data_IF_067920716853
#
_entry.id   IF_067920716853
#
_cell.length_a   1.000
_cell.length_b   1.000
_cell.length_c   1.000
_cell.angle_alpha   90.00
_cell.angle_beta   90.00
_cell.angle_gamma   90.00
#
_symmetry.space_group_name_H-M   'P 1'
#
loop_
_entity.id
_entity.type
_entity.pdbx_description
1 polymer ?
#
# COMPACT_ATOMS: atom_id res chain seq x y z
N UNK A 1 0.90 42.78 -10.51
CA UNK A 1 1.46 41.63 -9.22
C UNK A 1 -0.13 42.14 -8.33
N UNK A 2 -1.15 40.54 -8.28
CA UNK A 2 -2.87 41.08 -7.93
C UNK A 2 -2.04 40.53 -6.48
N UNK A 3 -3.22 41.14 -5.60
CA UNK A 3 -3.01 40.93 -4.13
C UNK A 3 -4.92 40.72 -3.72
N UNK A 4 -4.94 39.63 -2.51
CA UNK A 4 -6.49 39.38 -2.78
C UNK A 4 -7.42 40.69 -1.50
N UNK A 5 -8.63 40.90 -2.26
CA UNK A 5 -8.95 41.94 -1.58
C UNK A 5 -9.38 41.63 -0.08
N UNK A 6 -9.71 40.69 0.42
CA UNK A 6 -10.15 39.66 1.32
C UNK A 6 -9.15 40.28 2.57
N UNK A 7 -7.65 39.59 2.50
CA UNK A 7 -7.13 38.89 3.57
C UNK A 7 -5.54 39.79 2.79
N UNK A 8 -5.31 40.48 1.56
CA UNK A 8 -4.40 41.46 0.90
C UNK A 8 -2.95 40.40 1.32
N UNK A 9 -3.21 39.29 1.00
CA UNK A 9 -2.02 37.90 0.31
C UNK A 9 -1.65 37.99 -0.96
N UNK A 10 -0.84 37.62 -1.40
CA UNK A 10 -0.44 37.72 -3.03
C UNK A 10 -0.72 36.30 -3.04
N UNK A 11 -1.62 37.30 -5.07
CA UNK A 11 -2.35 35.66 -5.66
C UNK A 11 -1.46 34.98 -6.56
N UNK A 12 -1.66 33.69 -6.80
CA UNK A 12 -0.98 33.04 -7.32
C UNK A 12 -1.46 32.66 -8.71
N UNK A 13 -0.93 32.83 -9.92
CA UNK A 13 -1.01 32.49 -11.37
C UNK A 13 -1.43 31.00 -11.08
N UNK A 14 -2.98 30.64 -11.75
CA UNK A 14 -3.06 29.26 -11.90
C UNK A 14 -3.68 29.19 -13.38
N UNK A 15 -3.98 27.87 -13.63
CA UNK A 15 -4.84 27.75 -14.64
C UNK A 15 -6.03 28.85 -15.13
N UNK A 16 -6.91 28.26 -14.05
CA UNK A 16 -8.15 29.15 -13.80
C UNK A 16 -7.63 30.74 -13.39
N UNK A 17 -6.81 31.32 -13.50
CA UNK A 17 -6.38 32.33 -13.34
C UNK A 17 -6.07 32.97 -12.01
N UNK A 18 -5.44 34.26 -11.21
CA UNK A 18 -4.96 34.53 -10.31
C UNK A 18 -5.85 34.02 -9.00
N UNK A 19 -5.57 33.10 -8.20
CA UNK A 19 -6.15 32.93 -7.16
C UNK A 19 -5.39 33.33 -5.88
N UNK A 20 -6.05 33.61 -4.84
CA UNK A 20 -5.70 33.59 -3.26
C UNK A 20 -5.33 32.20 -2.34
N UNK A 21 -4.63 32.10 -1.98
CA UNK A 21 -4.21 30.52 -1.30
C UNK A 21 -4.84 30.68 0.22
N UNK A 22 -5.43 31.74 0.42
CA UNK A 22 -5.78 31.78 1.98
C UNK A 22 -7.07 31.81 1.83
N UNK A 23 -7.65 32.38 0.95
CA UNK A 23 -9.24 32.79 0.87
C UNK A 23 -9.99 32.08 -0.03
N UNK A 24 -9.40 31.48 -1.15
CA UNK A 24 -9.76 30.71 -2.17
C UNK A 24 -10.54 29.54 -2.28
N UNK A 25 -9.36 28.69 -1.22
CA UNK A 25 -9.34 27.48 -1.28
C UNK A 25 -9.17 27.19 0.41
N UNK A 26 -9.94 27.88 1.23
CA UNK A 26 -10.40 27.93 2.68
C UNK A 26 -12.32 27.20 2.54
N UNK A 27 -12.16 26.27 2.13
CA UNK A 27 -13.10 24.64 2.79
C UNK A 27 -12.44 24.44 3.82
N UNK A 28 -13.11 24.64 5.28
CA UNK A 28 -12.47 23.41 6.30
C UNK A 28 -13.33 22.16 6.62
N UNK A 29 -14.09 21.59 5.69
CA UNK A 29 -14.62 20.69 5.89
C UNK A 29 -14.34 20.16 4.15
N UNK A 30 -13.37 20.33 3.47
CA UNK A 30 -13.07 19.11 2.79
C UNK A 30 -12.13 18.55 3.37
N UNK A 31 -12.38 17.08 3.63
CA UNK A 31 -11.39 16.23 3.56
C UNK A 31 -11.18 15.67 1.90
N UNK A 32 -10.17 15.81 1.61
CA UNK A 32 -9.80 15.23 0.32
C UNK A 32 -10.46 13.89 0.54
N UNK A 33 -11.64 13.65 -1.31
CA UNK A 33 -12.71 12.89 -1.11
C UNK A 33 -11.77 11.77 -0.09
N UNK A 34 -12.58 10.67 0.77
CA UNK A 34 -11.94 9.81 1.28
C UNK A 34 -12.93 8.70 0.09
N UNK A 35 -11.68 8.01 -0.65
CA UNK A 35 -12.11 6.91 -1.73
C UNK A 35 -13.48 6.02 -1.31
N UNK A 36 -14.01 6.22 -0.82
CA UNK A 36 -14.93 5.73 -0.40
C UNK A 36 -15.26 3.87 -0.84
N UNK A 37 -14.44 2.86 -0.68
CA UNK A 37 -15.08 1.60 -0.98
C UNK A 37 -15.66 1.36 -1.88
N UNK A 38 -15.82 0.02 -3.57
CA UNK A 38 -17.18 0.58 -4.28
C UNK A 38 -17.50 -1.00 -3.68
N UNK A 39 -16.74 -1.59 -3.36
CA UNK A 39 -17.20 -2.83 -2.30
C UNK A 39 -17.95 -2.36 -0.82
N UNK A 40 -18.64 -3.38 -0.01
CA UNK A 40 -19.47 -3.95 1.41
C UNK A 40 -19.14 -4.45 1.82
N UNK A 41 -18.38 -4.64 3.65
CA UNK A 41 -18.02 -5.93 4.19
C UNK A 41 -19.29 -6.65 4.08
N UNK A 42 -20.36 -6.51 3.61
CA UNK A 42 -21.45 -7.78 3.74
C UNK A 42 -21.06 -8.69 2.84
N UNK A 43 -20.70 -8.31 1.64
CA UNK A 43 -20.79 -9.06 0.54
C UNK A 43 -19.64 -9.76 0.34
N UNK A 44 -19.50 -10.95 -0.78
CA UNK A 44 -18.27 -12.02 -0.63
C UNK A 44 -17.02 -10.89 -1.77
N UNK A 45 -16.04 -11.57 -1.09
CA UNK A 45 -14.89 -10.48 -1.74
C UNK A 45 -14.62 -10.67 -3.06
N UNK A 46 -14.56 -9.82 -3.70
CA UNK A 46 -14.91 -9.19 -4.93
C UNK A 46 -13.64 -10.17 -6.07
N UNK A 47 -12.91 -11.02 -5.72
CA UNK A 47 -12.02 -11.11 -6.20
C UNK A 47 -11.80 -13.52 -6.35
N UNK A 48 -11.63 -13.99 -7.15
CA UNK A 48 -11.66 -15.16 -7.42
C UNK A 48 -10.17 -15.81 -7.28
N UNK A 49 -10.33 -16.65 -6.72
CA UNK A 49 -8.91 -17.46 -6.22
C UNK A 49 -7.96 -17.45 -7.89
N UNK A 50 -6.47 -17.41 -8.08
CA UNK A 50 -5.68 -17.33 -8.72
C UNK A 50 -6.49 -16.77 -10.54
N UNK A 51 -7.36 -16.01 -10.23
CA UNK A 51 -7.59 -15.39 -11.86
C UNK A 51 -6.65 -13.84 -10.93
N UNK A 52 -6.70 -13.35 -12.64
CA UNK A 52 -5.51 -11.90 -12.18
C UNK A 52 -6.40 -10.97 -12.73
N UNK A 53 -5.77 -9.82 -12.15
CA UNK A 53 -6.68 -8.56 -12.29
C UNK A 53 -5.69 -6.83 -12.12
N UNK A 54 -5.53 -5.89 -12.72
CA UNK A 54 -5.28 -5.07 -12.56
C UNK A 54 -5.16 -4.07 -11.44
N UNK A 55 -3.97 -3.81 -11.05
CA UNK A 55 -3.59 -3.43 -9.58
C UNK A 55 -3.96 -2.11 -9.26
N UNK A 56 -4.26 -1.10 -10.35
CA UNK A 56 -5.24 0.13 -10.59
C UNK A 56 -7.00 0.35 -10.05
N UNK A 57 -7.24 -0.71 -10.72
CA UNK A 57 -8.51 -1.28 -10.44
C UNK A 57 -8.97 -1.88 -8.97
N UNK A 58 -7.88 -2.87 -8.90
CA UNK A 58 -7.78 -3.31 -7.37
C UNK A 58 -8.31 -2.20 -6.05
N UNK A 59 -7.49 -1.21 -6.35
CA UNK A 59 -6.84 0.20 -5.49
C UNK A 59 -8.39 0.92 -5.25
N UNK A 60 -8.87 1.02 -6.67
CA UNK A 60 -9.84 2.05 -6.61
C UNK A 60 -11.18 0.93 -6.42
N UNK A 61 -11.28 -0.12 -6.65
CA UNK A 61 -12.49 -1.27 -5.85
C UNK A 61 -12.64 -1.00 -4.41
N UNK A 62 -11.33 -1.60 -3.68
CA UNK A 62 -11.38 -1.61 -2.59
C UNK A 62 -10.60 -0.65 -1.57
N UNK A 63 -10.97 0.88 -2.32
CA UNK A 63 -10.73 2.39 -1.60
C UNK A 63 -9.13 2.27 -0.76
N UNK A 64 -8.04 1.89 -1.41
CA UNK A 64 -6.60 1.47 -1.24
C UNK A 64 -6.17 2.42 -1.76
N UNK A 65 -5.13 2.75 -0.63
CA UNK A 65 -3.80 4.14 -0.92
C UNK A 65 -2.95 3.49 -2.18
N UNK A 66 -2.21 4.40 -2.91
CA UNK A 66 -1.73 4.58 -4.18
C UNK A 66 -0.30 3.83 -4.08
N UNK A 67 0.62 4.11 -3.15
CA UNK A 67 2.11 3.77 -3.35
C UNK A 67 2.02 2.83 -2.44
N UNK A 68 1.59 2.01 -1.51
CA UNK A 68 1.80 0.60 -0.52
C UNK A 68 1.84 -0.82 -1.08
N UNK A 69 2.52 -1.12 -0.62
CA UNK A 69 2.51 -2.92 -0.79
C UNK A 69 1.85 -3.39 0.70
N UNK A 70 1.65 -3.18 1.37
CA UNK A 70 0.93 -3.34 2.92
C UNK A 70 -0.19 -2.24 2.51
N UNK A 71 -1.49 -2.33 2.19
CA UNK A 71 -2.61 -1.83 2.29
C UNK A 71 -4.00 -1.94 2.98
N UNK A 72 -3.68 -0.92 4.25
CA UNK A 72 -5.01 -1.53 5.20
C UNK A 72 -6.04 -0.10 4.37
N UNK A 73 -7.12 -1.13 4.77
CA UNK A 73 -9.09 -0.69 4.76
C UNK A 73 -9.64 -1.11 6.45
N UNK A 74 -9.30 0.32 6.81
CA UNK A 74 -10.42 0.24 8.26
C UNK A 74 -11.61 0.02 8.27
N UNK A 75 -12.43 0.69 7.32
CA UNK A 75 -13.86 0.52 7.40
C UNK A 75 -14.28 -0.98 6.50
N UNK A 76 -13.47 -1.61 6.31
CA UNK A 76 -13.81 -3.00 5.47
C UNK A 76 -12.81 -4.48 6.24
N UNK A 77 -12.12 -3.53 7.15
CA UNK A 77 -11.18 -4.44 8.28
C UNK A 77 -11.10 -5.01 7.12
N UNK A 78 -10.39 -5.33 6.61
CA UNK A 78 -9.05 -6.02 5.48
C UNK A 78 -7.53 -4.93 5.24
N UNK A 79 -7.03 -5.80 5.09
CA UNK A 79 -5.45 -5.45 4.45
C UNK A 79 -4.79 -6.33 3.26
N UNK A 80 -4.83 -5.63 2.20
CA UNK A 80 -4.60 -5.75 1.20
C UNK A 80 -2.84 -5.89 1.21
N UNK A 81 -2.71 -6.84 0.43
CA UNK A 81 -0.62 -7.02 0.43
C UNK A 81 -0.58 -7.19 -1.34
N UNK A 82 0.03 -5.73 -1.44
CA UNK A 82 0.56 -6.22 -2.87
C UNK A 82 2.04 -6.68 -3.00
N UNK A 83 2.50 -7.81 -3.78
CA UNK A 83 3.84 -8.16 -4.01
C UNK A 83 3.74 -7.88 -5.68
N UNK A 84 4.51 -6.80 -5.97
CA UNK A 84 5.25 -6.96 -7.66
C UNK A 84 6.23 -7.02 -8.23
N UNK A 85 6.31 -7.23 -8.97
CA UNK A 85 7.41 -8.42 -9.74
C UNK A 85 8.50 -7.00 -10.63
N UNK A 86 9.64 -7.34 -10.11
CA UNK A 86 11.02 -6.72 -10.23
C UNK A 86 11.45 -6.58 -11.49
N UNK A 87 11.49 -5.07 -11.95
CA UNK A 87 12.01 -5.17 -13.59
C UNK A 87 13.42 -4.98 -13.20
N UNK A 88 14.43 -5.93 -13.72
CA UNK A 88 15.95 -6.12 -13.58
C UNK A 88 16.38 -4.86 -14.17
N UNK A 89 16.74 -3.77 -13.66
CA UNK A 89 17.01 -2.45 -14.24
C UNK A 89 18.52 -2.50 -13.65
N UNK A 90 19.62 -2.24 -14.94
CA UNK A 90 21.14 -1.81 -13.98
C UNK A 90 21.28 -0.79 -12.86
N UNK A 91 22.00 -1.48 -11.82
CA UNK A 91 22.28 -0.55 -11.35
C UNK A 91 21.11 -0.12 -10.03
N UNK A 92 19.88 -1.02 -10.34
CA UNK A 92 18.73 -0.92 -9.31
C UNK A 92 18.30 -2.16 -8.52
N UNK A 93 18.71 -2.01 -7.20
CA UNK A 93 19.03 -3.08 -5.97
C UNK A 93 16.96 -2.96 -5.44
N UNK A 94 16.63 -4.22 -5.63
CA UNK A 94 15.25 -4.83 -4.70
C UNK A 94 15.48 -4.96 -3.58
N UNK A 95 14.98 -3.59 -2.62
CA UNK A 95 15.19 -3.68 -1.09
C UNK A 95 13.89 -4.77 -0.54
N UNK A 96 12.97 -5.19 -0.98
CA UNK A 96 11.80 -6.52 -0.47
C UNK A 96 12.31 -7.90 -1.44
N UNK A 97 12.73 -8.85 -0.85
CA UNK A 97 13.39 -10.11 -1.44
C UNK A 97 11.94 -11.39 -0.77
N UNK A 98 10.77 -10.47 -1.54
CA UNK A 98 9.62 -11.41 -1.00
C UNK A 98 9.87 -12.97 -2.13
N UNK A 99 9.31 -13.94 -1.70
CA UNK A 99 9.60 -15.22 -2.15
C UNK A 99 7.72 -16.28 -1.92
N UNK A 100 8.05 -17.19 -2.55
CA UNK A 100 7.25 -18.35 -2.37
C UNK A 100 8.23 -19.54 -2.10
N UNK A 101 8.14 -20.45 -1.00
CA UNK A 101 8.65 -21.42 -0.88
C UNK A 101 7.77 -22.45 -0.87
N UNK A 102 7.84 -23.49 -2.29
CA UNK A 102 6.79 -24.71 -2.62
C UNK A 102 6.75 -25.46 -2.01
N UNK A 103 7.69 -25.72 -1.18
CA UNK A 103 7.83 -27.12 -0.68
C UNK A 103 6.85 -27.34 0.64
N UNK A 104 6.79 -25.67 1.21
CA UNK A 104 5.95 -25.56 2.55
C UNK A 104 4.48 -24.75 2.29
N UNK A 105 4.32 -24.42 1.20
CA UNK A 105 3.69 -23.08 1.05
C UNK A 105 3.63 -22.11 1.48
N UNK A 106 4.42 -21.45 1.86
CA UNK A 106 4.84 -20.06 2.40
C UNK A 106 4.90 -19.49 1.56
N UNK A 107 3.90 -18.26 1.75
CA UNK A 107 4.70 -16.78 1.02
C UNK A 107 5.32 -16.40 2.30
N UNK A 108 6.84 -15.54 1.97
CA UNK A 108 7.33 -14.80 2.80
C UNK A 108 7.53 -13.33 1.94
N UNK A 109 6.91 -12.35 2.81
CA UNK A 109 6.76 -11.05 2.59
C UNK A 109 7.46 -10.16 3.74
N UNK A 110 8.24 -8.92 3.11
CA UNK A 110 9.14 -8.28 3.22
C UNK A 110 8.34 -7.41 3.76
N UNK A 111 8.82 -6.66 5.34
CA UNK A 111 7.70 -5.08 5.65
C UNK A 111 7.66 -4.35 5.31
N UNK A 112 7.24 -3.35 5.57
CA UNK A 112 7.08 -2.12 4.90
C UNK A 112 8.45 -0.88 5.38
N UNK A 113 9.04 -0.13 4.05
CA UNK A 113 9.33 0.81 5.04
C UNK A 113 11.42 0.44 4.10
N UNK A 114 11.87 1.82 3.28
CA UNK A 114 13.13 1.26 2.34
C UNK A 114 14.31 1.61 2.76
N UNK A 115 14.36 2.00 3.77
CA UNK A 115 15.44 3.18 4.21
C UNK A 115 15.51 2.77 5.66
N UNK A 116 16.92 2.11 6.45
CA UNK A 116 17.20 2.06 7.85
C UNK A 116 15.83 0.87 8.38
N UNK A 117 16.44 0.55 9.93
CA UNK A 117 15.85 -0.81 10.37
C UNK A 117 14.36 -0.61 10.37
N UNK A 118 13.63 -1.61 10.06
CA UNK A 118 11.88 -1.58 9.85
C UNK A 118 11.87 -1.96 11.88
N UNK A 119 10.68 -0.96 11.68
CA UNK A 119 9.76 -1.54 13.19
C UNK A 119 8.72 -2.24 13.03
N UNK A 120 8.04 -2.96 14.17
CA UNK A 120 6.72 -3.56 14.19
C UNK A 120 5.05 -2.58 14.79
N UNK A 121 5.45 -1.61 13.80
CA UNK A 121 4.35 -0.34 14.27
C UNK A 121 4.10 0.17 13.04
N UNK A 122 2.52 0.99 13.07
CA UNK A 122 2.27 0.73 11.81
C UNK A 122 1.69 0.13 11.15
N UNK A 123 1.75 -0.03 9.66
CA UNK A 123 0.73 -1.00 8.87
C UNK A 123 1.69 -2.25 9.19
N UNK A 124 2.89 -2.23 9.60
CA UNK A 124 4.04 -3.26 10.05
C UNK A 124 3.11 -4.24 11.10
N UNK A 125 2.80 -3.48 12.18
CA UNK A 125 2.19 -4.09 13.68
C UNK A 125 0.61 -4.07 13.05
N UNK A 126 -0.13 -3.56 12.96
CA UNK A 126 -1.08 -4.04 11.73
C UNK A 126 -1.29 -5.26 10.91
N UNK A 127 -0.55 -5.80 10.09
CA UNK A 127 -0.25 -6.59 9.56
C UNK A 127 0.25 -7.69 10.57
N UNK A 128 0.92 -7.83 11.62
CA UNK A 128 1.66 -8.46 12.69
C UNK A 128 -0.16 -8.90 13.43
N UNK A 129 -0.55 -7.94 13.59
CA UNK A 129 -1.56 -8.45 14.90
C UNK A 129 -3.03 -8.27 13.80
N UNK A 130 -2.95 -8.47 12.52
CA UNK A 130 -4.52 -8.95 11.74
C UNK A 130 -5.63 -9.57 12.35
N UNK A 131 -4.93 -11.01 12.83
CA UNK A 131 -5.88 -11.79 13.15
C UNK A 131 -6.64 -11.58 14.57
N UNK A 132 -5.89 -10.80 15.84
CA UNK A 132 -6.37 -10.12 16.62
C UNK A 132 -7.19 -9.39 16.33
N UNK A 133 -6.50 -8.39 15.41
CA UNK A 133 -7.91 -7.08 15.15
C UNK A 133 -8.75 -7.68 14.36
N UNK A 134 -8.99 -8.60 14.33
CA UNK A 134 -9.90 -9.03 13.61
C UNK A 134 -10.09 -8.41 11.74
N UNK A 135 -8.93 -8.34 11.17
CA UNK A 135 -8.30 -8.10 9.65
C UNK A 135 -8.36 -9.27 8.95
N UNK A 136 -9.02 -9.19 7.80
CA UNK A 136 -8.43 -10.27 6.82
C UNK A 136 -7.44 -9.61 5.97
N UNK A 137 -7.01 -10.53 5.62
CA UNK A 137 -5.40 -10.40 4.68
C UNK A 137 -5.73 -11.03 3.56
N UNK A 138 -5.19 -10.16 2.64
CA UNK A 138 -5.81 -10.47 1.11
C UNK A 138 -4.61 -10.36 0.04
N UNK A 139 -3.94 -11.69 -0.67
CA UNK A 139 -2.48 -11.35 -1.29
C UNK A 139 -2.75 -10.82 -2.53
N UNK A 140 -2.38 -10.40 -3.22
CA UNK A 140 -2.40 -9.74 -4.41
C UNK A 140 -0.79 -10.02 -5.22
N UNK A 141 -0.37 -10.72 -6.09
CA UNK A 141 1.19 -11.37 -6.45
C UNK A 141 1.43 -11.09 -8.40
N UNK A 142 2.12 -10.60 -8.79
CA UNK A 142 2.93 -9.85 -9.57
C UNK A 142 3.71 -11.19 -9.88
N UNK A 143 3.39 -11.81 -11.02
CA UNK A 143 4.38 -13.18 -11.46
C UNK A 143 5.74 -12.40 -12.32
N UNK A 144 4.83 -11.52 -13.10
CA UNK A 144 5.87 -10.28 -14.17
C UNK A 144 6.00 -9.23 -14.24
N UNK A 145 6.69 -8.52 -14.56
CA UNK A 145 6.76 -7.29 -14.37
C UNK A 145 6.18 -6.74 -15.37
N UNK A 146 5.01 -5.58 -15.52
CA UNK A 146 4.09 -5.15 -16.03
C UNK A 146 2.72 -6.06 -16.26
N UNK A 147 2.43 -6.68 -15.66
CA UNK A 147 1.27 -7.95 -15.70
C UNK A 147 0.74 -7.62 -14.55
N UNK A 148 -0.99 -7.80 -14.66
CA UNK A 148 -1.51 -8.41 -13.96
C UNK A 148 -1.19 -9.06 -12.58
N UNK A 149 -2.04 -8.72 -11.78
CA UNK A 149 -1.57 -9.50 -9.71
C UNK A 149 -3.13 -10.76 -10.17
N UNK A 150 -2.32 -12.02 -9.98
CA UNK A 150 -2.91 -13.46 -9.42
C UNK A 150 -3.72 -12.97 -8.07
N UNK A 151 -4.66 -13.03 -7.59
CA UNK A 151 -5.31 -12.93 -6.54
C UNK A 151 -4.78 -14.09 -5.82
N UNK A 152 -4.03 -14.53 -4.67
CA UNK A 152 -3.67 -15.59 -4.06
C UNK A 152 -4.94 -16.13 -3.47
N UNK A 153 -5.39 -15.31 -2.67
CA UNK A 153 -6.59 -15.76 -1.72
C UNK A 153 -6.31 -14.94 -0.34
N UNK A 154 -7.50 -15.02 0.53
CA UNK A 154 -7.28 -15.09 1.86
C UNK A 154 -6.35 -15.70 2.40
N UNK A 155 -5.10 -14.91 3.33
CA UNK A 155 -3.80 -15.36 3.94
C UNK A 155 -3.74 -15.56 5.36
N UNK A 156 -3.31 -15.91 6.47
CA UNK A 156 -3.11 -15.31 7.66
C UNK A 156 -1.33 -15.29 8.07
N UNK A 157 -1.55 -14.19 8.70
CA UNK A 157 0.36 -14.35 9.28
C UNK A 157 0.56 -15.51 10.05
N UNK A 158 1.51 -16.21 9.86
CA UNK A 158 1.77 -17.67 10.90
C UNK A 158 3.13 -17.30 11.57
N UNK A 159 3.99 -16.12 11.33
CA UNK A 159 4.76 -15.94 11.99
C UNK A 159 5.45 -14.43 11.43
N UNK A 160 6.14 -13.99 12.47
CA UNK A 160 7.10 -12.67 11.69
C UNK A 160 8.81 -13.20 12.19
N UNK A 161 9.51 -13.02 11.23
CA UNK A 161 10.91 -13.48 11.35
C UNK A 161 11.93 -12.49 11.26
N UNK A 162 12.86 -11.75 11.99
CA UNK A 162 13.78 -10.67 11.74
C UNK A 162 14.73 -11.25 10.59
N UNK A 163 15.20 -10.67 9.73
CA UNK A 163 15.99 -10.58 8.80
C UNK A 163 17.31 -9.74 8.19
N UNK A 164 18.18 -9.39 7.83
CA UNK A 164 18.74 -8.30 7.25
C UNK A 164 18.86 -8.46 5.87
N UNK A 165 18.79 -7.18 4.77
CA UNK A 165 18.92 -6.66 3.67
C UNK A 165 19.45 -5.38 3.78
N UNK A 166 19.98 -5.16 2.55
CA UNK A 166 20.32 -3.80 1.78
C UNK A 166 19.22 -3.05 1.96
N UNK A 167 19.18 -1.92 2.32
CA UNK A 167 18.21 -0.58 1.99
C UNK A 167 18.48 0.05 1.04
N UNK A 168 17.67 1.02 0.74
CA UNK A 168 17.40 1.40 -0.94
C UNK A 168 18.91 2.56 -0.99
N UNK A 169 19.77 2.42 -0.20
CA UNK A 169 21.44 3.15 0.43
C UNK A 169 21.99 2.13 -0.02
N UNK A 170 21.32 0.69 -0.45
CA UNK A 170 22.94 -0.11 0.04
C UNK A 170 23.44 -0.59 1.12
N UNK A 171 22.46 -0.18 2.46
CA UNK A 171 23.32 -0.03 3.85
C UNK A 171 22.43 -1.62 4.02
N UNK A 172 22.89 -2.34 4.79
CA UNK A 172 22.49 -3.41 5.83
C UNK A 172 21.49 -2.83 6.63
N UNK A 173 20.33 -2.91 6.82
CA UNK A 173 19.13 -2.88 7.74
C UNK A 173 18.51 -4.34 8.24
N UNK A 174 17.60 -4.29 9.57
CA UNK A 174 16.92 -5.05 9.73
C UNK A 174 15.47 -4.84 9.21
N UNK A 175 15.08 -5.87 8.35
CA UNK A 175 14.04 -6.40 8.37
C UNK A 175 13.12 -7.19 8.76
N UNK A 176 11.93 -7.29 8.97
CA UNK A 176 10.51 -8.06 9.45
C UNK A 176 9.98 -9.18 8.19
N UNK A 177 10.07 -9.98 8.26
CA UNK A 177 9.71 -11.18 7.13
C UNK A 177 8.44 -11.64 7.61
N UNK A 178 6.99 -11.44 7.15
CA UNK A 178 5.89 -11.82 7.58
C UNK A 178 5.62 -13.51 6.72
N UNK A 179 5.69 -14.49 7.43
CA UNK A 179 5.28 -15.86 6.85
C UNK A 179 3.75 -15.88 6.47
N UNK A 180 3.30 -15.83 5.36
CA UNK A 180 2.03 -16.08 5.16
C UNK A 180 1.66 -17.66 4.60
N UNK A 181 0.38 -17.86 4.70
CA UNK A 181 -0.45 -19.16 4.45
C UNK A 181 -2.10 -19.25 4.48
#
# INVERSE_FOLDING_TARGET
>A
MEFCDICKSKKIKTFEGFKCQNCDDYNPNTKNPTKKPVYSENESFPYIKDEYYVQKEIRKKLGLGLMSGINPNRELRIIVLFRNAHVLKPNQTNVYLDKYDKETGIYRYVGKGLIGDQTLDGDNGLLKNAAQNNYKVHLFWQHNANSNHQYVGEVNVKDVIPDSQPDKNGKNRKVFVFLLK
#
